data_IF_488912752166
#
_entry.id   IF_488912752166
#
_cell.length_a   1.000
_cell.length_b   1.000
_cell.length_c   1.000
_cell.angle_alpha   90.00
_cell.angle_beta   90.00
_cell.angle_gamma   90.00
#
_symmetry.space_group_name_H-M   'P 1'
#
loop_
_entity.id
_entity.type
_entity.pdbx_description
1 polymer ?
#
# COMPACT_ATOMS: atom_id res chain seq x y z
N UNK A 1 7.08 -21.75 7.27
CA UNK A 1 8.61 -22.93 7.67
C UNK A 1 8.84 -23.59 6.41
N UNK A 2 7.84 -24.43 6.25
CA UNK A 2 7.93 -25.72 5.47
C UNK A 2 8.69 -25.19 3.70
N UNK A 3 7.57 -23.81 3.38
CA UNK A 3 8.55 -23.47 2.10
C UNK A 3 9.82 -22.10 1.93
N UNK A 4 10.23 -22.46 3.49
CA UNK A 4 11.99 -21.53 3.40
C UNK A 4 12.66 -23.56 3.10
N UNK A 5 12.11 -24.15 4.48
CA UNK A 5 12.82 -25.45 4.17
C UNK A 5 13.29 -26.17 2.63
N UNK A 6 11.89 -26.19 2.15
CA UNK A 6 11.58 -26.54 1.01
C UNK A 6 12.30 -25.75 -0.20
N UNK A 7 12.60 -24.09 -0.39
CA UNK A 7 13.34 -23.36 -0.94
C UNK A 7 15.07 -23.30 -0.39
N UNK A 8 15.37 -24.41 0.54
CA UNK A 8 16.44 -23.96 0.62
C UNK A 8 16.97 -22.91 1.64
N UNK A 9 16.51 -22.02 1.87
CA UNK A 9 16.68 -20.66 2.19
C UNK A 9 16.85 -20.01 3.59
N UNK A 10 16.99 -21.79 4.56
CA UNK A 10 16.85 -21.72 5.75
C UNK A 10 18.40 -21.09 6.33
N UNK A 11 19.46 -20.92 5.49
CA UNK A 11 20.41 -20.35 5.87
C UNK A 11 20.11 -18.50 6.30
N UNK A 12 19.86 -18.29 4.79
CA UNK A 12 19.22 -17.28 4.88
C UNK A 12 18.43 -16.38 6.30
N UNK A 13 17.49 -16.95 5.95
CA UNK A 13 16.16 -16.98 7.75
C UNK A 13 17.31 -16.35 8.63
N UNK A 14 18.24 -17.37 8.79
CA UNK A 14 19.30 -17.39 10.22
C UNK A 14 19.73 -16.45 9.79
N UNK A 15 20.51 -16.02 9.24
CA UNK A 15 21.48 -14.75 8.93
C UNK A 15 20.50 -13.57 9.00
N UNK A 16 19.42 -13.47 8.05
CA UNK A 16 18.45 -12.54 8.37
C UNK A 16 18.18 -12.07 9.75
N UNK A 17 17.73 -12.91 10.83
CA UNK A 17 17.71 -12.88 12.63
C UNK A 17 18.89 -12.19 13.30
N UNK A 18 19.62 -12.91 12.79
CA UNK A 18 21.34 -12.55 13.48
C UNK A 18 21.80 -10.95 13.19
N UNK A 19 21.05 -10.52 12.09
CA UNK A 19 21.55 -9.00 11.85
C UNK A 19 20.96 -7.86 12.60
N UNK A 20 21.12 -7.23 12.76
CA UNK A 20 20.61 -6.34 14.14
C UNK A 20 19.85 -5.40 13.09
N UNK A 21 20.14 -4.86 11.96
CA UNK A 21 19.93 -4.15 11.00
C UNK A 21 18.80 -4.77 10.23
N UNK A 22 18.82 -5.95 9.94
CA UNK A 22 17.69 -6.57 9.01
C UNK A 22 16.63 -6.73 10.22
N UNK A 23 16.68 -6.80 11.50
CA UNK A 23 15.67 -6.98 12.60
C UNK A 23 15.12 -5.63 12.67
N UNK A 24 15.82 -4.65 12.32
CA UNK A 24 15.26 -3.12 13.06
C UNK A 24 14.56 -2.76 12.18
N UNK A 25 14.79 -3.76 10.23
CA UNK A 25 14.31 -2.85 9.28
C UNK A 25 12.79 -3.97 9.04
N UNK A 26 12.73 -5.35 9.76
CA UNK A 26 11.93 -5.76 9.97
C UNK A 26 10.51 -5.14 11.05
N UNK A 27 11.37 -4.68 11.84
CA UNK A 27 10.83 -4.56 13.04
C UNK A 27 10.20 -2.89 12.38
N UNK A 28 10.56 -1.48 11.63
CA UNK A 28 10.35 -0.75 11.09
C UNK A 28 9.03 -0.82 10.34
N UNK A 29 9.22 -2.01 9.58
CA UNK A 29 8.08 -2.57 8.55
C UNK A 29 7.00 -2.83 8.79
N UNK A 30 7.20 -3.74 10.45
CA UNK A 30 5.74 -4.19 11.14
C UNK A 30 5.33 -2.91 11.63
N UNK A 31 5.79 -2.16 11.96
CA UNK A 31 4.71 -1.03 13.09
C UNK A 31 4.75 -0.49 11.76
N UNK A 32 5.34 0.11 10.59
CA UNK A 32 4.53 0.86 9.79
C UNK A 32 3.17 0.07 9.36
N UNK A 33 3.29 -0.96 8.64
CA UNK A 33 1.69 -1.77 8.33
C UNK A 33 1.36 -2.08 9.68
N UNK A 34 1.24 -2.65 10.99
CA UNK A 34 0.36 -2.37 11.99
C UNK A 34 -0.54 -0.97 11.99
N UNK A 35 0.59 0.58 12.30
CA UNK A 35 -0.10 1.66 12.02
C UNK A 35 -1.25 1.42 10.41
N UNK A 36 -0.73 1.32 9.28
CA UNK A 36 -1.29 1.52 8.21
C UNK A 36 -2.47 0.35 8.65
N UNK A 37 -2.65 -0.66 8.95
CA UNK A 37 -4.14 -1.44 9.14
C UNK A 37 -4.59 -0.99 10.32
N UNK A 38 -4.30 -0.56 11.41
CA UNK A 38 -4.89 0.03 12.64
C UNK A 38 -5.65 1.54 12.71
N UNK A 39 -5.14 2.03 11.38
CA UNK A 39 -5.97 3.25 11.15
C UNK A 39 -6.95 2.96 10.16
N UNK A 40 -7.02 1.96 9.27
CA UNK A 40 -7.69 0.99 8.85
C UNK A 40 -8.98 0.68 9.59
N UNK A 41 -8.91 -0.17 10.56
CA UNK A 41 -9.78 -0.72 11.45
C UNK A 41 -10.17 0.38 12.25
N UNK A 42 -9.92 1.49 12.48
CA UNK A 42 -10.51 2.58 13.23
C UNK A 42 -10.98 3.76 12.66
N UNK A 43 -10.65 3.63 11.59
CA UNK A 43 -11.66 4.45 10.33
C UNK A 43 -13.01 3.63 10.06
N UNK A 44 -13.12 2.44 9.78
CA UNK A 44 -14.21 1.50 10.09
C UNK A 44 -15.30 1.94 11.32
N UNK A 45 -14.34 1.77 12.45
CA UNK A 45 -14.96 1.54 13.63
C UNK A 45 -15.93 3.31 14.49
N UNK A 46 -15.08 4.19 13.26
CA UNK A 46 -16.15 5.37 13.30
C UNK A 46 -16.64 5.61 12.00
N UNK A 47 -17.42 4.63 11.82
CA UNK A 47 -18.09 4.68 10.57
C UNK A 47 -17.74 5.38 9.11
N UNK A 48 -16.40 5.74 9.35
CA UNK A 48 -15.85 6.36 8.15
C UNK A 48 -15.52 5.37 7.26
N UNK A 49 -16.29 4.36 6.67
CA UNK A 49 -16.25 3.18 6.17
C UNK A 49 -15.95 3.53 4.69
N UNK A 50 -16.95 4.40 4.09
CA UNK A 50 -17.41 4.68 2.61
C UNK A 50 -15.74 5.71 2.22
N UNK A 51 -15.49 6.51 3.01
CA UNK A 51 -14.58 6.96 2.98
C UNK A 51 -12.44 6.04 2.80
N UNK A 52 -13.03 5.33 3.79
CA UNK A 52 -11.82 4.13 3.90
C UNK A 52 -11.52 3.38 2.51
N UNK A 53 -13.05 2.97 2.07
CA UNK A 53 -12.93 2.04 0.50
C UNK A 53 -12.61 3.32 -0.33
N UNK A 54 -13.12 3.96 -0.72
CA UNK A 54 -13.00 5.22 -1.56
C UNK A 54 -11.22 5.10 -1.55
N UNK A 55 -10.41 5.45 -0.83
CA UNK A 55 -8.98 6.11 -0.33
C UNK A 55 -8.02 4.37 -1.19
N UNK A 56 -8.66 3.09 -0.60
CA UNK A 56 -8.13 2.32 -1.39
C UNK A 56 -8.79 2.14 -2.49
N UNK A 57 -9.45 2.34 -3.02
CA UNK A 57 -9.70 2.19 -4.61
C UNK A 57 -8.90 3.71 -5.79
N UNK A 58 -8.26 4.86 -4.61
CA UNK A 58 -7.99 5.30 -4.98
C UNK A 58 -6.58 5.54 -5.43
N UNK A 59 -6.23 5.06 -4.04
CA UNK A 59 -4.31 4.99 -3.90
C UNK A 59 -3.79 4.08 -5.38
N UNK A 60 -4.43 3.04 -6.00
CA UNK A 60 -3.40 2.70 -7.62
C UNK A 60 -3.92 3.82 -8.55
N UNK A 61 -4.69 4.83 -8.60
CA UNK A 61 -4.95 5.63 -9.79
C UNK A 61 -3.70 6.66 -9.33
N UNK A 62 -3.29 6.76 -7.81
CA UNK A 62 -2.58 7.82 -7.44
C UNK A 62 -1.36 7.79 -7.93
N UNK A 63 -0.57 6.39 -7.42
CA UNK A 63 0.67 5.48 -7.98
C UNK A 63 0.48 5.89 -9.54
N UNK A 64 -0.17 5.23 -10.54
CA UNK A 64 -0.03 5.80 -11.62
C UNK A 64 -0.17 7.03 -12.26
N UNK A 65 -0.49 7.73 -11.48
CA UNK A 65 -0.07 8.93 -11.95
C UNK A 65 1.03 9.51 -11.72
N UNK A 66 1.41 9.74 -10.20
CA UNK A 66 2.86 9.74 -9.82
C UNK A 66 3.93 8.77 -10.51
N UNK A 67 3.68 7.28 -10.61
CA UNK A 67 4.54 7.13 -11.73
C UNK A 67 4.36 7.50 -13.11
N UNK A 68 3.26 7.84 -13.86
CA UNK A 68 3.40 9.22 -14.80
C UNK A 68 4.16 10.05 -15.31
N UNK A 69 4.08 10.81 -14.14
CA UNK A 69 5.04 12.11 -13.65
C UNK A 69 6.07 11.62 -13.45
N UNK A 70 6.31 11.05 -12.77
CA UNK A 70 8.33 10.94 -12.31
C UNK A 70 8.63 9.81 -13.48
N UNK A 71 8.38 8.81 -14.25
CA UNK A 71 8.69 7.83 -14.81
C UNK A 71 8.55 8.91 -16.63
N UNK A 72 7.35 9.41 -16.58
CA UNK A 72 7.47 10.43 -18.17
C UNK A 72 6.63 9.53 -18.57
N UNK A 73 5.90 8.68 -18.54
CA UNK A 73 5.17 7.83 -19.55
C UNK A 73 4.06 8.32 -19.48
N UNK A 74 3.57 7.84 -21.04
CA UNK A 74 2.20 8.64 -21.40
C UNK A 74 0.88 7.41 -20.95
N UNK A 75 0.28 8.08 -20.40
CA UNK A 75 -0.98 7.77 -19.96
C UNK A 75 -2.05 7.09 -20.86
N UNK A 76 -2.81 5.64 -20.74
CA UNK A 76 -3.63 5.14 -21.82
C UNK A 76 -4.77 5.43 -21.54
N UNK A 77 -5.57 5.94 -22.98
CA UNK A 77 -6.73 6.82 -22.52
C UNK A 77 -7.73 6.07 -21.57
N UNK A 78 -7.68 5.06 -21.18
CA UNK A 78 -8.68 3.90 -20.33
C UNK A 78 -8.17 4.88 -18.55
N UNK A 79 -6.35 4.82 -18.69
CA UNK A 79 -6.28 5.31 -17.59
C UNK A 79 -6.85 6.73 -17.26
N UNK A 80 -6.30 7.65 -17.54
CA UNK A 80 -6.93 9.08 -18.12
C UNK A 80 -8.35 9.16 -17.60
N UNK A 81 -9.05 8.24 -17.75
CA UNK A 81 -10.78 8.21 -17.33
C UNK A 81 -10.59 7.46 -16.14
N UNK A 82 -10.07 6.71 -16.30
CA UNK A 82 -10.54 6.17 -14.61
C UNK A 82 -9.84 7.62 -13.31
N UNK A 83 -8.57 7.79 -13.66
CA UNK A 83 -8.45 9.21 -12.94
C UNK A 83 -9.35 10.43 -12.72
N UNK A 84 -10.05 10.25 -13.76
CA UNK A 84 -10.77 11.62 -14.08
C UNK A 84 -12.06 11.07 -13.09
N UNK A 85 -12.89 9.89 -13.41
CA UNK A 85 -13.59 9.19 -12.40
C UNK A 85 -13.26 9.08 -11.12
N UNK A 86 -12.11 9.32 -10.41
CA UNK A 86 -11.52 9.03 -9.05
C UNK A 86 -11.54 10.55 -8.74
N UNK A 87 -10.99 11.54 -9.28
CA UNK A 87 -11.31 13.02 -8.99
C UNK A 87 -12.56 13.62 -8.73
N UNK A 88 -13.64 13.05 -9.80
CA UNK A 88 -14.88 13.41 -9.29
C UNK A 88 -15.32 12.77 -7.96
N UNK A 89 -15.17 11.23 -8.34
CA UNK A 89 -15.47 10.58 -6.73
C UNK A 89 -14.98 11.54 -5.44
N UNK A 90 -13.90 11.54 -5.43
CA UNK A 90 -12.88 13.01 -3.97
C UNK A 90 -14.27 13.76 -3.87
N UNK A 91 -14.14 14.67 -5.32
CA UNK A 91 -15.00 16.25 -4.91
C UNK A 91 -16.17 16.13 -4.74
N UNK A 92 -17.06 14.77 -4.50
CA UNK A 92 -18.40 14.76 -4.62
C UNK A 92 -18.55 14.46 -3.07
N UNK A 93 -17.04 13.61 -2.46
CA UNK A 93 -17.06 12.83 -1.12
C UNK A 93 -16.67 14.16 -0.36
N UNK A 94 -16.09 15.17 -0.53
CA UNK A 94 -15.54 16.43 0.14
C UNK A 94 -16.64 17.64 -0.17
N UNK A 95 -17.46 17.85 -0.51
CA UNK A 95 -18.40 18.97 -1.11
C UNK A 95 -19.83 18.16 -0.05
#
# INVERSE_FOLDING_TARGET
>A
ACVLVWAGRTADFKAAIRSPKSLAMAALTAVLISVNWGIYVWAIAVDRTVETALGYYINPLVNVVVGAVLLGERLDRLQIAAVALAAVAVSVLTV
#
